data_IF_708593590862
#
_entry.id   IF_708593590862
#
_cell.length_a   1.000
_cell.length_b   1.000
_cell.length_c   1.000
_cell.angle_alpha   90.00
_cell.angle_beta   90.00
_cell.angle_gamma   90.00
#
_symmetry.space_group_name_H-M   'P 1'
#
loop_
_entity.id
_entity.type
_entity.pdbx_description
1 polymer ?
#
# COMPACT_ATOMS: atom_id res chain seq x y z
N UNK A 1 -0.50 20.52 -15.47
CA UNK A 1 0.57 20.50 -14.58
C UNK A 1 0.42 19.51 -13.37
N UNK A 2 0.78 18.86 -12.68
CA UNK A 2 0.18 17.95 -11.44
C UNK A 2 1.04 19.38 -10.29
N UNK A 3 -0.20 19.33 -9.37
CA UNK A 3 0.21 20.36 -8.00
C UNK A 3 1.08 19.77 -6.86
N UNK A 4 2.00 21.11 -6.74
CA UNK A 4 3.15 20.28 -5.64
C UNK A 4 2.43 19.26 -4.44
N UNK A 5 1.08 19.46 -3.99
CA UNK A 5 0.42 18.63 -3.14
C UNK A 5 -0.02 17.05 -3.45
N UNK A 6 0.24 16.96 -5.30
CA UNK A 6 -0.06 15.52 -6.03
C UNK A 6 0.60 14.82 -6.01
N UNK A 7 2.62 15.39 -5.98
CA UNK A 7 3.86 15.03 -6.21
C UNK A 7 3.83 14.56 -4.53
N UNK A 8 3.60 15.14 -3.66
CA UNK A 8 4.13 15.45 -2.22
C UNK A 8 2.93 14.16 -1.83
N UNK A 9 1.72 13.54 -2.47
CA UNK A 9 1.28 12.51 -2.22
C UNK A 9 1.57 11.12 -2.87
N UNK A 10 1.91 10.84 -4.26
CA UNK A 10 2.67 9.88 -4.62
C UNK A 10 3.69 9.60 -3.78
N UNK A 11 4.59 10.37 -3.69
CA UNK A 11 5.78 9.98 -2.51
C UNK A 11 5.32 9.08 -1.36
N UNK A 12 4.08 10.11 -0.73
CA UNK A 12 3.60 9.45 0.47
C UNK A 12 3.51 8.09 0.67
N UNK A 13 2.50 7.96 -0.59
CA UNK A 13 1.66 6.73 -0.66
C UNK A 13 2.93 5.81 -1.11
N UNK A 14 4.09 5.68 -2.04
CA UNK A 14 5.18 5.21 -2.00
C UNK A 14 5.94 4.96 -1.00
N UNK A 15 6.17 5.03 -0.26
CA UNK A 15 7.27 5.47 1.40
C UNK A 15 6.11 4.36 1.96
N UNK A 16 4.90 4.09 1.86
CA UNK A 16 3.80 3.58 2.47
C UNK A 16 4.00 2.03 2.16
N UNK A 17 3.78 1.98 0.77
CA UNK A 17 3.73 0.59 -0.21
C UNK A 17 4.95 -0.23 0.04
N UNK A 18 6.43 0.56 0.27
CA UNK A 18 7.39 0.16 0.50
C UNK A 18 7.77 -0.19 1.77
N UNK A 19 7.07 0.29 2.58
CA UNK A 19 7.33 -0.47 4.03
C UNK A 19 6.19 -1.58 3.86
N UNK A 20 5.51 -1.39 3.65
CA UNK A 20 4.42 -2.72 3.32
C UNK A 20 4.68 -4.01 2.41
N UNK A 21 5.50 -3.60 1.47
CA UNK A 21 6.00 -4.72 0.98
C UNK A 21 7.00 -5.16 1.46
N UNK A 22 8.06 -4.58 2.42
CA UNK A 22 9.14 -5.19 3.29
C UNK A 22 8.51 -6.53 4.04
N UNK A 23 7.32 -5.94 4.85
CA UNK A 23 6.55 -6.86 5.63
C UNK A 23 6.11 -7.88 4.70
N UNK A 24 5.01 -7.62 4.03
CA UNK A 24 4.34 -8.84 3.01
C UNK A 24 5.78 -10.16 2.52
N UNK A 25 6.93 -9.10 1.79
CA UNK A 25 8.14 -9.64 2.37
C UNK A 25 8.75 -11.10 2.78
N UNK A 26 9.07 -10.52 3.43
CA UNK A 26 9.28 -11.09 5.01
C UNK A 26 8.93 -12.55 5.63
N UNK A 27 7.39 -12.04 5.33
CA UNK A 27 6.14 -12.94 6.02
C UNK A 27 6.04 -14.30 4.97
N UNK A 28 6.58 -14.06 3.21
CA UNK A 28 6.45 -15.11 2.27
C UNK A 28 5.34 -14.85 1.55
N UNK A 29 4.49 -13.92 1.95
CA UNK A 29 3.02 -13.40 1.19
C UNK A 29 2.72 -13.23 -0.48
N UNK A 30 3.68 -14.24 -1.37
CA UNK A 30 4.01 -14.29 -2.97
C UNK A 30 2.89 -13.47 -3.37
N UNK A 31 1.94 -13.53 -3.30
CA UNK A 31 0.61 -12.60 -4.15
C UNK A 31 0.39 -11.55 -3.68
N UNK A 32 0.56 -11.41 -2.29
CA UNK A 32 1.03 -9.44 -2.03
C UNK A 32 2.14 -9.09 -2.10
N UNK A 33 2.93 -9.65 -2.02
CA UNK A 33 3.88 -9.07 -3.06
C UNK A 33 4.10 -8.74 -4.35
N UNK A 34 3.36 -9.30 -5.05
CA UNK A 34 3.67 -9.26 -6.34
C UNK A 34 2.49 -7.86 -6.42
N UNK A 35 1.07 -7.91 -5.91
CA UNK A 35 0.03 -6.99 -6.03
C UNK A 35 0.65 -6.02 -5.80
N UNK A 36 1.58 -5.68 -4.00
CA UNK A 36 2.21 -4.29 -3.94
C UNK A 36 3.20 -3.83 -4.83
N UNK A 37 4.53 -4.75 -5.18
CA UNK A 37 4.85 -4.35 -6.44
C UNK A 37 4.16 -3.87 -7.68
N UNK A 38 3.02 -4.75 -8.07
CA UNK A 38 2.50 -3.74 -9.22
C UNK A 38 1.80 -1.97 -8.67
N UNK A 39 1.29 -2.34 -7.35
CA UNK A 39 0.97 -0.55 -7.42
C UNK A 39 2.37 0.55 -6.94
N UNK A 40 3.48 -0.34 -6.73
CA UNK A 40 4.56 0.88 -6.47
C UNK A 40 4.76 1.21 -8.16
N UNK A 41 4.86 0.30 -9.04
CA UNK A 41 5.37 0.06 -10.46
C UNK A 41 3.99 1.60 -11.28
N UNK A 42 3.07 1.25 -10.41
CA UNK A 42 1.97 2.62 -11.05
C UNK A 42 2.16 3.67 -10.72
N UNK A 43 2.68 3.93 -9.34
CA UNK A 43 3.43 4.83 -8.65
C UNK A 43 4.80 5.36 -9.23
N UNK A 44 5.37 4.83 -9.38
CA UNK A 44 6.32 5.41 -10.50
C UNK A 44 6.29 5.57 -11.37
N UNK A 45 5.62 5.56 -12.21
CA UNK A 45 4.78 6.31 -13.45
C UNK A 45 4.17 7.52 -12.89
N UNK A 46 3.37 7.90 -12.02
CA UNK A 46 2.99 8.92 -11.59
C UNK A 46 3.57 10.01 -10.90
N UNK A 47 5.22 9.56 -10.57
CA UNK A 47 6.27 10.08 -10.21
C UNK A 47 7.04 10.53 -11.71
N UNK A 48 7.15 9.50 -12.77
CA UNK A 48 8.27 10.35 -13.41
C UNK A 48 7.08 11.13 -14.90
N UNK A 49 5.70 10.78 -14.63
CA UNK A 49 4.84 11.41 -15.68
C UNK A 49 4.11 12.23 -14.74
N UNK A 50 4.18 13.32 -14.39
CA UNK A 50 3.00 14.23 -13.52
C UNK A 50 1.92 14.27 -14.15
N UNK A 51 1.69 14.45 -15.46
CA UNK A 51 0.47 14.61 -16.17
C UNK A 51 -0.28 13.19 -16.10
N UNK A 52 0.17 12.25 -15.50
CA UNK A 52 -0.40 11.02 -15.32
C UNK A 52 -0.52 10.95 -13.32
N UNK A 53 -0.41 11.53 -12.63
CA UNK A 53 -0.87 11.30 -11.24
C UNK A 53 -2.23 11.09 -11.25
N UNK A 54 -2.94 11.62 -11.37
CA UNK A 54 -4.22 11.24 -10.83
C UNK A 54 -4.82 10.18 -11.52
N UNK A 55 -4.87 9.87 -12.58
CA UNK A 55 -5.16 8.55 -13.67
C UNK A 55 -4.32 7.36 -12.59
N UNK A 56 -2.91 7.38 -12.47
CA UNK A 56 -2.19 6.44 -11.36
C UNK A 56 -2.35 6.05 -10.32
N UNK A 57 -2.55 7.51 -9.30
CA UNK A 57 -3.18 7.08 -8.08
C UNK A 57 -4.17 6.83 -7.82
N UNK A 58 -5.57 7.04 -8.74
CA UNK A 58 -6.69 6.41 -8.96
C UNK A 58 -6.98 4.88 -9.20
N UNK A 59 -6.09 4.12 -10.07
CA UNK A 59 -5.57 3.18 -10.81
C UNK A 59 -5.03 2.26 -9.19
N UNK A 60 -4.16 2.79 -8.73
CA UNK A 60 -3.04 2.03 -7.93
C UNK A 60 -4.44 2.12 -6.17
N UNK A 61 -5.17 2.95 -6.07
CA UNK A 61 -6.35 3.26 -5.30
C UNK A 61 -7.62 1.83 -4.84
N UNK A 62 -7.51 1.61 -6.49
CA UNK A 62 -8.65 0.41 -7.16
C UNK A 62 -7.96 -0.88 -7.02
N UNK A 63 -6.68 -1.01 -7.16
CA UNK A 63 -5.98 -2.15 -6.77
C UNK A 63 -5.38 -2.20 -5.49
N UNK A 64 -5.26 -1.33 -5.01
CA UNK A 64 -5.25 -1.70 -2.45
C UNK A 64 -6.41 -1.65 -2.51
N UNK A 65 -7.82 -1.41 -3.04
CA UNK A 65 -9.02 -1.42 -2.40
C UNK A 65 -9.62 -2.96 -3.27
N UNK A 66 -9.10 -3.59 -4.47
CA UNK A 66 -9.69 -5.04 -4.34
C UNK A 66 -8.99 -5.86 -3.26
N UNK A 67 -7.64 -5.63 -3.66
CA UNK A 67 -6.99 -6.91 -2.17
C UNK A 67 -7.51 -6.90 -0.47
N UNK A 68 -7.66 -5.37 -0.41
CA UNK A 68 -8.64 -5.26 1.14
C UNK A 68 -9.78 -5.36 1.26
N UNK A 69 -10.63 -5.56 0.03
CA UNK A 69 -12.02 -6.21 0.16
C UNK A 69 -12.91 -7.99 -0.28
N UNK A 70 -11.54 -8.65 -1.08
CA UNK A 70 -11.53 -9.88 -1.53
C UNK A 70 -10.67 -10.52 -0.44
N UNK A 71 -11.65 -11.80 0.00
CA UNK A 71 -11.41 -12.60 0.54
C UNK A 71 -10.29 -13.22 0.78
N UNK A 72 -9.60 -14.27 1.46
CA UNK A 72 -8.42 -14.69 1.56
C UNK A 72 -6.94 -13.56 0.34
N UNK A 73 -7.25 -12.27 0.42
CA UNK A 73 -5.80 -12.03 -0.02
C UNK A 73 -5.73 -11.49 1.49
N UNK A 74 -5.47 -9.71 1.19
CA UNK A 74 -4.68 -8.30 2.11
C UNK A 74 -5.66 -8.80 3.38
N UNK A 75 -6.68 -8.70 3.08
CA UNK A 75 -7.81 -8.32 4.47
C UNK A 75 -7.70 -9.27 5.46
N UNK A 76 -6.76 -10.89 4.92
CA UNK A 76 -7.01 -11.85 5.94
C UNK A 76 -5.44 -12.06 6.18
N UNK A 77 -4.55 -11.33 5.64
CA UNK A 77 -3.05 -11.56 5.93
C UNK A 77 -3.07 -10.98 7.14
N UNK A 78 -2.36 -12.15 8.07
CA UNK A 78 -1.74 -11.29 9.63
C UNK A 78 -0.12 -11.76 9.59
N UNK A 79 0.56 -11.42 10.32
CA UNK A 79 1.78 -11.94 10.53
C UNK A 79 1.70 -12.73 12.06
N UNK A 80 1.72 -14.19 11.62
CA UNK A 80 1.50 -15.84 12.56
C UNK A 80 2.72 -16.00 13.31
N UNK A 81 2.85 -15.67 14.55
CA UNK A 81 3.73 -16.45 15.52
C UNK A 81 2.79 -17.12 16.56
N UNK A 82 4.00 -17.95 17.00
CA UNK A 82 3.42 -18.90 18.46
C UNK A 82 2.68 -17.73 19.68
N UNK A 83 3.45 -17.02 20.19
CA UNK A 83 2.99 -16.07 20.83
C UNK A 83 2.46 -15.11 20.68
N UNK A 84 1.38 -14.52 21.50
CA UNK A 84 0.35 -13.92 21.17
C UNK A 84 0.80 -12.63 21.49
N UNK A 85 1.63 -11.96 22.35
CA UNK A 85 2.48 -10.81 22.31
C UNK A 85 3.05 -10.31 21.26
N UNK A 86 4.04 -11.81 20.91
CA UNK A 86 4.73 -11.15 18.99
C UNK A 86 3.77 -10.79 18.21
N UNK A 87 2.76 -11.94 18.24
CA UNK A 87 1.97 -11.66 17.07
C UNK A 87 1.16 -9.78 16.72
N UNK A 88 0.98 -9.52 18.13
CA UNK A 88 0.08 -8.36 18.35
C UNK A 88 1.30 -7.37 18.20
N UNK A 89 2.44 -7.36 18.60
CA UNK A 89 3.70 -6.69 18.43
C UNK A 89 3.67 -6.29 17.20
N UNK A 90 4.33 -7.37 16.05
CA UNK A 90 4.14 -7.43 14.52
C UNK A 90 3.25 -6.92 13.89
N UNK A 91 1.75 -7.22 14.20
CA UNK A 91 0.58 -7.03 13.26
C UNK A 91 0.49 -4.93 13.73
N UNK A 92 0.61 -4.64 14.57
CA UNK A 92 0.51 -3.08 14.85
C UNK A 92 1.02 -2.66 13.83
N UNK A 93 2.29 -2.04 13.62
CA UNK A 93 2.68 -1.51 12.21
C UNK A 93 2.08 -2.47 11.27
N UNK A 94 1.86 -3.12 10.97
CA UNK A 94 1.30 -3.45 9.55
C UNK A 94 -0.51 -2.75 9.54
N UNK A 95 -1.17 -2.97 10.68
CA UNK A 95 -2.53 -2.00 10.56
C UNK A 95 -2.28 -0.78 10.67
N UNK A 96 -1.28 -0.31 11.59
CA UNK A 96 -1.18 1.08 10.89
C UNK A 96 -0.67 1.57 9.41
N UNK A 97 -0.23 1.06 8.63
CA UNK A 97 0.20 1.23 7.32
C UNK A 97 -0.87 0.65 6.89
N UNK A 98 -1.53 -0.12 6.46
CA UNK A 98 -2.83 0.20 6.21
C UNK A 98 -3.83 1.22 6.21
N UNK A 99 -3.98 1.68 7.75
CA UNK A 99 -4.77 2.70 7.91
C UNK A 99 -3.94 4.13 7.24
N UNK A 100 -3.34 4.07 7.47
CA UNK A 100 -2.50 5.26 6.46
C UNK A 100 -2.35 5.05 5.23
N UNK A 101 -2.37 4.10 4.46
CA UNK A 101 -2.46 4.10 2.91
C UNK A 101 -4.30 4.51 2.51
N UNK A 102 -5.21 4.01 3.77
CA UNK A 102 -6.50 4.58 3.48
C UNK A 102 -6.41 6.19 3.55
N UNK A 103 -5.79 6.98 4.68
CA UNK A 103 -5.86 8.30 4.58
C UNK A 103 -5.12 9.25 3.60
N UNK A 104 -4.69 8.51 3.19
CA UNK A 104 -3.46 9.41 2.26
C UNK A 104 -4.23 8.97 0.62
N UNK A 105 -5.34 8.31 0.98
CA UNK A 105 -5.85 7.99 -0.62
C UNK A 105 -7.36 9.05 -0.72
N UNK A 106 -7.46 8.74 0.46
CA UNK A 106 -8.75 9.90 1.41
C UNK A 106 -9.22 11.18 1.21
N UNK A 107 -7.13 11.87 1.47
CA UNK A 107 -7.34 12.86 1.52
C UNK A 107 -6.93 13.93 -0.01
N UNK A 108 -7.05 13.19 -0.72
CA UNK A 108 -7.39 13.99 -1.97
C UNK A 108 -8.88 13.50 -2.79
N UNK A 109 -9.72 13.61 -2.56
CA UNK A 109 -10.76 12.79 -2.61
C UNK A 109 -12.35 14.14 -2.63
#
# INVERSE_FOLDING_TARGET
>A
MASDSQIASVQRLQALFLKLHAIVSSEGGKNLVRNVSHILAILGEAEEDPALSAERVAEARSLYRSMSVVKGEFAEFHIWREDFNERLELNQPLEAIRESIWKEFESHV
#
